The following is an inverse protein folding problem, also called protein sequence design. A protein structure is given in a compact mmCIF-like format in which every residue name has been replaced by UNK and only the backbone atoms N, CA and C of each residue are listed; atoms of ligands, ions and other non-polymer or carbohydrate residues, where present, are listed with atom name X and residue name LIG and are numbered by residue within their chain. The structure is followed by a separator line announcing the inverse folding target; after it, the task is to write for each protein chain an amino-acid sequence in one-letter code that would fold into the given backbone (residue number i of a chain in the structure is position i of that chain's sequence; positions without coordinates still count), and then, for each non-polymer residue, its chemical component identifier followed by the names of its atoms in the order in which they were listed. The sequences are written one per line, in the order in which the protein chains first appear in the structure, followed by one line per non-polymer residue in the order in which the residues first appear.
data_IF_085160293421
#
_entry.id   IF_085160293421
#
_cell.length_a   1.000
_cell.length_b   1.000
_cell.length_c   1.000
_cell.angle_alpha   90.00
_cell.angle_beta   90.00
_cell.angle_gamma   90.00
#
_symmetry.space_group_name_H-M   'P 1'
#
loop_
_entity.id
_entity.type
_entity.pdbx_description
1 polymer ?
#
# COMPACT_ATOMS: atom_id res chain seq x y z
N UNK A 1 -44.91 -21.29 -57.16
CA UNK A 1 -43.56 -20.55 -56.85
C UNK A 1 -43.68 -19.48 -55.69
N UNK A 2 -44.14 -19.75 -54.73
CA UNK A 2 -43.86 -18.94 -53.38
C UNK A 2 -42.97 -18.86 -52.82
N UNK A 3 -42.05 -18.05 -52.37
CA UNK A 3 -40.51 -18.64 -51.48
C UNK A 3 -40.90 -18.21 -50.17
N UNK A 4 -40.61 -18.74 -48.94
CA UNK A 4 -41.09 -18.65 -47.97
C UNK A 4 -39.75 -18.10 -47.45
N UNK A 5 -39.69 -16.93 -46.77
CA UNK A 5 -38.53 -16.03 -46.43
C UNK A 5 -38.92 -16.92 -44.63
N UNK A 6 -37.77 -17.10 -44.01
CA UNK A 6 -37.51 -17.68 -42.80
C UNK A 6 -36.67 -16.54 -42.57
N UNK A 7 -37.29 -15.47 -41.75
CA UNK A 7 -36.58 -13.93 -41.26
C UNK A 7 -35.87 -14.82 -39.60
N UNK A 8 -34.77 -15.36 -39.78
CA UNK A 8 -33.45 -15.40 -38.65
C UNK A 8 -33.60 -14.45 -37.73
N UNK A 9 -33.92 -14.51 -36.98
CA UNK A 9 -33.79 -13.92 -35.46
C UNK A 9 -32.22 -13.95 -35.16
N UNK A 10 -31.16 -13.22 -35.39
CA UNK A 10 -29.82 -13.68 -34.65
C UNK A 10 -30.30 -12.87 -33.59
N UNK A 11 -30.64 -13.80 -32.32
CA UNK A 11 -30.06 -13.21 -30.76
C UNK A 11 -29.27 -12.84 -30.91
N UNK A 12 -28.51 -11.78 -31.39
CA UNK A 12 -26.99 -11.35 -30.52
C UNK A 12 -27.21 -11.07 -29.13
N UNK A 13 -26.54 -12.60 -27.97
CA UNK A 13 -26.37 -12.13 -26.62
C UNK A 13 -25.50 -11.38 -26.60
N UNK A 14 -26.24 -10.11 -26.13
CA UNK A 14 -24.97 -9.42 -25.40
C UNK A 14 -24.47 -10.03 -24.17
N UNK A 15 -23.65 -10.21 -23.91
CA UNK A 15 -23.06 -10.95 -22.32
C UNK A 15 -22.80 -9.69 -22.04
N UNK A 16 -23.81 -8.99 -21.13
CA UNK A 16 -23.44 -8.41 -20.30
C UNK A 16 -22.75 -8.95 -18.76
N UNK A 17 -21.31 -8.80 -19.19
CA UNK A 17 -20.81 -9.22 -18.14
C UNK A 17 -20.76 -8.50 -16.81
N UNK A 18 -21.67 -9.08 -16.02
CA UNK A 18 -22.02 -8.46 -14.31
C UNK A 18 -20.38 -8.18 -13.98
N UNK A 19 -20.71 -6.99 -13.38
CA UNK A 19 -19.28 -6.32 -12.86
C UNK A 19 -18.71 -6.94 -11.89
N UNK A 20 -17.60 -7.09 -11.39
CA UNK A 20 -17.39 -8.01 -10.63
C UNK A 20 -17.35 -7.49 -9.08
N UNK A 21 -17.60 -6.03 -9.02
CA UNK A 21 -18.32 -5.35 -7.82
C UNK A 21 -18.74 -3.78 -8.26
N UNK A 22 -19.71 -4.02 -7.51
CA UNK A 22 -20.19 -2.51 -7.30
C UNK A 22 -19.74 -1.39 -6.22
N UNK A 23 -19.23 -0.48 -5.70
CA UNK A 23 -19.13 0.48 -4.52
C UNK A 23 -20.14 1.58 -4.70
N UNK A 24 -21.10 1.76 -3.41
CA UNK A 24 -22.64 3.04 -3.42
C UNK A 24 -22.08 3.04 -2.04
N UNK A 25 -22.02 4.73 -2.24
CA UNK A 25 -22.03 6.04 -1.33
C UNK A 25 -23.01 6.26 -1.15
N UNK A 26 -23.67 6.56 -0.40
CA UNK A 26 -24.70 6.64 0.25
C UNK A 26 -24.70 7.93 1.28
N UNK A 27 -25.43 8.79 1.47
CA UNK A 27 -25.35 9.92 2.51
C UNK A 27 -26.13 11.55 1.92
N UNK A 28 -26.81 11.72 3.17
CA UNK A 28 -28.11 13.22 3.48
C UNK A 28 -27.17 14.28 2.78
N UNK A 29 -27.87 14.52 2.04
CA UNK A 29 -27.40 15.03 1.13
C UNK A 29 -27.90 16.58 1.55
N UNK A 30 -28.99 16.61 3.04
CA UNK A 30 -28.89 17.86 3.45
C UNK A 30 -28.26 18.25 4.88
N UNK A 31 -27.72 17.53 5.16
CA UNK A 31 -26.56 17.35 6.06
C UNK A 31 -25.07 17.97 5.30
N UNK A 32 -25.02 16.96 4.74
CA UNK A 32 -23.78 17.22 4.29
C UNK A 32 -23.45 16.80 2.59
N UNK A 33 -22.21 16.88 2.08
CA UNK A 33 -22.23 16.15 0.22
C UNK A 33 -20.86 15.87 0.91
N UNK A 34 -20.74 14.49 -0.09
CA UNK A 34 -19.64 13.54 -0.31
C UNK A 34 -19.20 13.08 -1.15
N UNK A 35 -17.75 13.03 -1.92
CA UNK A 35 -17.37 13.08 -2.91
C UNK A 35 -16.30 11.66 -2.62
N UNK A 36 -16.86 10.93 -3.40
CA UNK A 36 -15.94 9.33 -3.99
C UNK A 36 -14.54 9.48 -4.83
N UNK A 37 -13.44 9.19 -4.44
CA UNK A 37 -12.25 8.96 -4.98
C UNK A 37 -12.17 7.71 -5.14
N UNK A 38 -12.09 7.00 -6.55
CA UNK A 38 -11.10 5.89 -6.57
C UNK A 38 -9.98 6.23 -7.02
N UNK A 39 -8.79 5.86 -6.30
CA UNK A 39 -7.92 5.75 -6.68
C UNK A 39 -6.78 4.22 -7.32
N UNK A 40 -6.88 4.46 -8.62
CA UNK A 40 -7.46 3.10 -9.19
C UNK A 40 -5.49 3.01 -9.61
N UNK A 41 -5.02 1.94 -9.22
CA UNK A 41 -3.59 1.14 -9.91
C UNK A 41 -3.48 -0.14 -11.04
N UNK A 42 -3.00 0.38 -12.14
CA UNK A 42 -3.08 -0.46 -13.14
C UNK A 42 -1.45 -0.23 -13.57
N UNK A 43 -0.81 -1.23 -14.09
CA UNK A 43 0.64 -1.47 -14.93
C UNK A 43 1.31 -0.29 -14.66
N UNK A 44 2.05 -0.21 -13.16
CA UNK A 44 2.52 0.90 -12.63
C UNK A 44 1.94 2.22 -12.76
N UNK A 45 1.07 2.63 -12.95
CA UNK A 45 0.49 3.76 -13.07
C UNK A 45 -1.16 4.07 -12.25
N UNK A 46 -1.33 5.17 -11.97
CA UNK A 46 -2.41 5.53 -11.01
C UNK A 46 -3.69 6.72 -11.73
N UNK A 47 -4.90 6.65 -12.26
CA UNK A 47 -5.51 6.76 -11.97
C UNK A 47 -6.67 7.57 -11.15
N UNK A 48 -7.56 8.87 -11.05
CA UNK A 48 -8.04 8.78 -9.78
C UNK A 48 -9.35 9.24 -10.26
N UNK A 49 -10.47 8.76 -9.97
CA UNK A 49 -11.94 8.32 -10.56
C UNK A 49 -12.70 9.00 -9.72
N UNK A 50 -13.17 10.16 -9.67
CA UNK A 50 -14.54 11.11 -8.98
C UNK A 50 -15.69 11.20 -9.57
N UNK A 51 -16.96 10.92 -8.36
CA UNK A 51 -17.73 10.66 -8.32
C UNK A 51 -18.77 11.57 -8.76
N UNK A 52 -18.11 12.63 -7.98
CA UNK A 52 -18.59 14.11 -8.99
C UNK A 52 -18.50 14.33 -10.62
N UNK A 53 -17.39 14.12 -11.39
CA UNK A 53 -16.90 14.08 -12.45
C UNK A 53 -17.67 12.95 -13.42
N UNK A 54 -17.88 11.72 -13.12
CA UNK A 54 -18.48 11.01 -14.12
C UNK A 54 -17.68 10.60 -14.87
N UNK A 55 -16.78 10.63 -15.01
CA UNK A 55 -15.76 10.25 -16.16
C UNK A 55 -15.32 8.65 -15.49
N UNK A 56 -15.37 7.49 -16.19
CA UNK A 56 -14.37 6.48 -16.30
C UNK A 56 -13.06 6.38 -16.32
N UNK A 57 -12.69 5.33 -16.00
CA UNK A 57 -11.03 5.14 -15.91
C UNK A 57 -10.89 4.94 -17.53
N UNK A 58 -9.76 5.02 -18.25
CA UNK A 58 -9.51 5.26 -19.32
C UNK A 58 -9.41 3.98 -19.71
N UNK A 59 -9.41 2.63 -19.01
CA UNK A 59 -9.36 1.31 -19.62
C UNK A 59 -10.64 0.69 -19.61
N UNK A 60 -12.51 1.39 -19.13
CA UNK A 60 -13.31 1.66 -18.93
C UNK A 60 -13.73 0.58 -17.80
N UNK A 61 -12.25 -0.17 -17.06
CA UNK A 61 -12.86 -1.00 -15.98
C UNK A 61 -13.75 -0.47 -14.86
N UNK A 62 -13.71 0.91 -14.31
CA UNK A 62 -14.10 1.46 -13.50
C UNK A 62 -15.37 2.35 -14.20
N UNK A 63 -16.64 1.77 -14.19
CA UNK A 63 -17.57 3.36 -14.63
C UNK A 63 -18.11 4.00 -13.10
N UNK A 64 -19.03 4.70 -13.41
CA UNK A 64 -20.04 5.63 -12.90
C UNK A 64 -20.88 5.36 -13.11
N UNK A 65 -22.20 4.60 -12.26
CA UNK A 65 -23.87 4.63 -12.44
C UNK A 65 -24.28 5.40 -12.22
N UNK A 66 -25.46 6.42 -12.62
CA UNK A 66 -26.47 6.95 -12.20
C UNK A 66 -27.13 6.54 -11.27
N UNK A 67 -27.28 6.55 -9.94
CA UNK A 67 -28.61 5.96 -9.15
C UNK A 67 -30.09 6.63 -9.60
N UNK A 68 -30.77 5.99 -9.51
CA UNK A 68 -32.02 5.67 -9.73
C UNK A 68 -33.06 6.88 -8.81
N UNK A 69 -32.03 6.72 -7.32
CA UNK A 69 -33.23 7.20 -6.11
C UNK A 69 -32.20 8.76 -5.19
N UNK A 70 -31.55 9.13 -6.35
CA UNK A 70 -31.81 10.45 -6.27
C UNK A 70 -30.22 11.51 -5.41
N UNK A 71 -29.71 10.38 -4.21
CA UNK A 71 -28.67 10.66 -3.55
C UNK A 71 -27.50 9.73 -3.15
N UNK A 72 -25.97 10.31 -3.42
CA UNK A 72 -25.22 9.37 -3.32
C UNK A 72 -24.61 8.70 -4.56
N UNK A 73 -23.33 8.28 -4.47
CA UNK A 73 -22.66 8.03 -5.95
C UNK A 73 -22.56 6.15 -5.97
N UNK A 74 -22.43 5.84 -7.23
CA UNK A 74 -22.27 4.39 -7.37
C UNK A 74 -20.85 4.26 -8.96
N UNK A 75 -20.18 3.47 -8.30
CA UNK A 75 -18.95 2.74 -9.09
C UNK A 75 -18.99 1.19 -9.14
N UNK A 76 -18.79 1.08 -10.79
CA UNK A 76 -18.87 -0.78 -11.03
C UNK A 76 -17.36 -0.91 -11.63
N UNK A 77 -17.01 -1.77 -10.93
CA UNK A 77 -15.48 -2.40 -11.80
C UNK A 77 -15.67 -3.90 -11.96
N UNK A 78 -15.61 -3.62 -13.33
CA UNK A 78 -15.80 -4.78 -14.29
C UNK A 78 -15.34 -6.56 -13.79
N UNK A 79 -13.75 -5.82 -13.73
CA UNK A 79 -12.60 -6.83 -13.68
C UNK A 79 -11.58 -6.50 -12.44
N UNK A 80 -12.02 -7.26 -11.15
CA UNK A 80 -10.65 -6.74 -9.91
C UNK A 80 -9.42 -7.61 -10.29
N UNK A 81 -9.78 -8.31 -11.16
CA UNK A 81 -8.29 -9.80 -10.82
C UNK A 81 -6.98 -8.27 -11.84
N UNK A 82 -6.20 -8.82 -10.73
CA UNK A 82 -4.47 -8.23 -11.17
C UNK A 82 -4.79 -6.50 -10.72
N UNK A 83 -5.52 -5.95 -10.04
CA UNK A 83 -5.86 -4.47 -9.97
C UNK A 83 -5.58 -3.96 -8.94
N UNK A 84 -5.44 -3.07 -8.69
CA UNK A 84 -5.30 -2.71 -7.26
C UNK A 84 -6.28 -0.79 -6.99
N UNK A 85 -7.32 -0.54 -6.14
CA UNK A 85 -7.39 0.17 -5.98
C UNK A 85 -7.99 0.69 -4.78
N UNK A 86 -7.94 2.38 -4.38
CA UNK A 86 -8.03 2.31 -2.35
C UNK A 86 -9.55 3.39 -3.45
N UNK A 87 -10.18 3.33 -2.01
CA UNK A 87 -12.01 3.80 -1.86
C UNK A 87 -11.79 4.73 -0.74
N UNK A 88 -11.75 6.17 -1.94
CA UNK A 88 -11.79 7.55 -0.77
C UNK A 88 -12.91 8.04 -0.43
N UNK A 89 -13.17 8.80 0.67
CA UNK A 89 -14.61 9.80 0.40
C UNK A 89 -14.27 10.80 1.23
N UNK A 90 -14.48 11.87 1.11
CA UNK A 90 -14.01 13.25 1.27
C UNK A 90 -15.24 14.01 1.39
N UNK A 91 -15.43 15.06 2.36
CA UNK A 91 -16.42 16.45 2.49
C UNK A 91 -16.23 17.43 0.85
N UNK A 92 -17.17 17.32 0.23
CA UNK A 92 -17.03 18.17 -1.29
C UNK A 92 -16.64 19.51 -0.97
N UNK A 93 -17.32 19.92 0.48
CA UNK A 93 -16.80 21.27 0.50
C UNK A 93 -15.57 21.63 0.76
N UNK A 94 -14.87 20.74 1.06
CA UNK A 94 -13.82 20.62 2.11
C UNK A 94 -12.65 21.75 1.35
N UNK A 95 -12.79 22.67 0.96
CA UNK A 95 -11.92 24.11 0.49
C UNK A 95 -11.32 24.16 1.42
N UNK A 96 -9.78 24.64 1.42
CA UNK A 96 -9.11 24.97 2.57
C UNK A 96 -8.98 26.30 2.56
N UNK A 97 -9.48 27.32 1.50
CA UNK A 97 -9.74 28.57 1.67
C UNK A 97 -10.49 29.60 2.13
N UNK A 98 -11.56 28.37 2.96
CA UNK A 98 -12.48 28.06 3.81
C UNK A 98 -12.63 27.58 5.28
N UNK A 99 -11.46 26.66 5.38
CA UNK A 99 -11.55 25.62 6.41
C UNK A 99 -12.17 26.24 7.66
N UNK A 100 -12.73 25.25 8.20
CA UNK A 100 -13.37 25.70 9.39
C UNK A 100 -13.38 24.89 10.01
N UNK A 101 -13.67 24.30 11.62
CA UNK A 101 -13.69 23.39 12.36
C UNK A 101 -15.25 22.37 12.06
N UNK A 102 -16.06 22.98 12.21
CA UNK A 102 -17.18 22.56 11.86
C UNK A 102 -17.13 21.39 10.49
N UNK A 103 -16.10 21.37 9.71
CA UNK A 103 -16.18 20.91 8.39
C UNK A 103 -15.65 19.50 9.00
N UNK A 104 -14.96 19.16 10.15
CA UNK A 104 -14.60 18.00 10.86
C UNK A 104 -15.40 16.46 10.97
N UNK A 105 -16.99 17.63 11.00
CA UNK A 105 -17.77 16.11 11.19
C UNK A 105 -18.72 16.08 10.29
N UNK A 106 -19.09 16.28 9.11
CA UNK A 106 -19.70 17.01 8.22
C UNK A 106 -19.74 15.79 7.21
N UNK A 107 -18.78 14.60 7.67
CA UNK A 107 -18.80 12.72 6.47
C UNK A 107 -20.22 12.47 7.65
N UNK A 108 -19.43 12.47 9.12
CA UNK A 108 -20.59 12.08 10.43
C UNK A 108 -21.75 11.88 10.35
N UNK A 109 -22.15 13.54 10.06
CA UNK A 109 -23.54 14.04 9.95
C UNK A 109 -24.50 13.76 8.81
N UNK A 110 -23.57 13.97 7.73
CA UNK A 110 -23.83 13.31 6.84
C UNK A 110 -24.35 12.01 6.66
N UNK A 111 -24.21 11.03 7.60
CA UNK A 111 -24.37 9.70 8.17
C UNK A 111 -23.98 8.48 6.83
N UNK A 112 -22.79 9.46 6.58
CA UNK A 112 -21.86 8.63 4.83
C UNK A 112 -21.96 6.73 5.11
N UNK A 113 -22.33 6.40 4.41
CA UNK A 113 -21.87 4.91 4.38
C UNK A 113 -21.62 4.49 2.72
N UNK A 114 -20.61 3.58 2.97
CA UNK A 114 -20.06 2.63 1.80
C UNK A 114 -20.45 1.23 1.53
N UNK A 115 -21.23 0.68 0.81
CA UNK A 115 -21.55 -0.64 1.02
C UNK A 115 -20.86 -0.82 -0.61
N UNK A 116 -20.20 -2.17 -0.65
CA UNK A 116 -19.04 -2.63 -1.57
C UNK A 116 -19.98 -4.24 -1.58
N UNK A 117 -20.53 -4.12 -2.65
CA UNK A 117 -20.82 -5.74 -3.18
C UNK A 117 -19.60 -6.20 -4.06
N UNK A 118 -19.47 -7.17 -3.65
CA UNK A 118 -18.51 -7.70 -4.15
C UNK A 118 -19.16 -9.57 -4.59
N UNK A 119 -19.38 -9.13 -6.31
CA UNK A 119 -20.50 -10.06 -6.98
C UNK A 119 -19.48 -11.41 -7.05
N UNK A 120 -18.13 -10.96 -7.11
CA UNK A 120 -16.97 -12.35 -7.03
C UNK A 120 -16.75 -13.13 -6.00
N UNK A 121 -17.09 -12.80 -5.17
CA UNK A 121 -16.77 -13.43 -4.07
C UNK A 121 -17.95 -13.91 -3.13
N UNK A 122 -19.11 -13.13 -3.50
CA UNK A 122 -20.21 -13.25 -3.23
C UNK A 122 -20.78 -12.60 -1.58
N UNK A 123 -19.96 -11.84 -1.31
CA UNK A 123 -19.90 -11.09 -0.29
C UNK A 123 -20.07 -9.26 -0.38
N UNK A 124 -20.85 -8.89 0.77
CA UNK A 124 -21.64 -7.49 1.07
C UNK A 124 -20.13 -6.89 2.14
N UNK A 125 -19.76 -5.74 1.87
CA UNK A 125 -19.03 -4.64 3.18
C UNK A 125 -20.22 -3.44 3.32
N UNK A 126 -20.11 -3.37 4.47
CA UNK A 126 -20.94 -1.96 4.50
C UNK A 126 -19.69 -1.53 5.88
N UNK A 127 -19.47 -0.30 5.24
CA UNK A 127 -17.82 0.64 5.76
C UNK A 127 -18.87 2.20 6.35
N UNK A 128 -18.56 2.52 8.03
CA UNK A 128 -19.25 3.53 8.03
C UNK A 128 -17.84 4.69 8.12
N UNK A 129 -17.89 5.66 8.47
CA UNK A 129 -17.41 6.84 8.43
C UNK A 129 -16.67 6.71 10.58
N UNK A 130 -15.37 6.42 10.20
CA UNK A 130 -14.87 6.63 11.71
C UNK A 130 -15.01 7.87 12.57
N UNK A 131 -15.45 7.11 13.70
CA UNK A 131 -15.82 8.20 14.67
C UNK A 131 -14.86 9.36 14.98
N UNK A 132 -14.00 9.46 14.57
CA UNK A 132 -12.63 10.89 14.80
C UNK A 132 -12.95 11.64 13.70
N UNK A 133 -13.08 13.02 14.01
CA UNK A 133 -13.49 14.11 13.13
C UNK A 133 -11.84 14.14 12.11
N UNK A 134 -12.57 14.54 10.78
CA UNK A 134 -11.76 14.43 9.66
C UNK A 134 -12.51 15.04 8.56
N UNK A 135 -11.99 15.15 7.35
CA UNK A 135 -12.33 15.88 6.13
C UNK A 135 -12.05 14.42 5.32
N UNK A 136 -11.49 13.63 5.27
CA UNK A 136 -11.67 12.75 4.41
C UNK A 136 -11.05 11.28 5.19
N UNK A 137 -11.58 9.87 4.66
CA UNK A 137 -11.16 8.92 5.06
C UNK A 137 -11.34 7.73 3.75
N UNK A 138 -9.79 6.55 3.90
CA UNK A 138 -10.02 5.59 3.63
C UNK A 138 -10.94 4.63 3.58
N UNK A 139 -11.95 4.63 2.86
CA UNK A 139 -12.85 3.31 3.45
C UNK A 139 -12.42 1.90 3.04
N UNK A 140 -11.34 1.64 2.40
CA UNK A 140 -10.81 0.20 2.08
C UNK A 140 -10.14 0.11 0.37
N UNK A 141 -9.33 -1.03 0.34
CA UNK A 141 -8.95 -1.45 -0.96
C UNK A 141 -9.14 -2.61 -1.81
N UNK A 142 -9.67 -2.19 -2.91
CA UNK A 142 -9.90 -3.64 -3.53
C UNK A 142 -8.30 -3.78 -4.28
N UNK A 143 -8.19 -4.97 -3.83
CA UNK A 143 -7.19 -5.88 -5.06
C UNK A 143 -6.85 -7.37 -4.64
N UNK A 144 -6.54 -7.84 -6.27
CA UNK A 144 -6.87 -9.10 -6.58
C UNK A 144 -8.17 -9.74 -6.54
N UNK A 145 -8.89 -8.85 -6.65
CA UNK A 145 -10.21 -9.73 -6.69
C UNK A 145 -11.36 -9.66 -5.88
N UNK A 146 -10.72 -9.05 -4.26
CA UNK A 146 -11.21 -8.71 -3.48
C UNK A 146 -11.60 -7.83 -2.63
N UNK A 147 -12.32 -6.72 -1.60
CA UNK A 147 -12.31 -5.34 -0.77
C UNK A 147 -12.28 -6.23 0.38
N UNK A 148 -11.02 -4.98 1.06
CA UNK A 148 -10.37 -5.14 2.46
C UNK A 148 -10.72 -3.61 3.10
N UNK A 149 -11.79 -3.50 4.08
CA UNK A 149 -12.35 -2.56 4.78
C UNK A 149 -10.70 -2.54 5.32
N UNK A 150 -10.72 -0.92 5.40
CA UNK A 150 -10.26 -0.68 6.08
C UNK A 150 -10.05 1.43 6.66
N UNK A 151 -11.06 1.57 7.05
CA UNK A 151 -11.71 2.52 7.67
C UNK A 151 -10.47 3.87 8.10
N UNK A 152 -10.23 4.46 8.14
CA UNK A 152 -9.49 5.26 8.57
C UNK A 152 -9.51 6.87 8.28
N UNK A 153 -9.69 7.58 9.68
CA UNK A 153 -9.97 9.31 8.86
C UNK A 153 -8.67 9.78 9.01
N UNK A 154 -8.32 10.97 7.96
CA UNK A 154 -7.73 11.85 7.84
C UNK A 154 -8.12 13.33 8.40
N UNK A 155 -7.86 14.57 8.95
CA UNK A 155 -8.03 15.69 9.73
C UNK A 155 -8.15 16.37 8.52
N UNK A 156 -7.08 16.36 7.00
CA UNK A 156 -6.64 17.39 6.12
C UNK A 156 -7.02 16.65 4.78
N UNK A 157 -7.03 17.33 3.49
CA UNK A 157 -6.87 16.68 2.46
C UNK A 157 -5.46 16.43 1.87
N UNK A 158 -4.93 17.73 1.86
CA UNK A 158 -2.83 17.96 1.74
C UNK A 158 -2.39 17.98 2.55
N UNK A 159 -2.53 16.75 3.39
CA UNK A 159 -1.64 16.62 4.22
C UNK A 159 -0.45 15.29 4.09
N UNK A 160 0.67 15.50 4.29
CA UNK A 160 2.07 14.22 4.64
C UNK A 160 1.78 14.11 6.13
N UNK A 161 1.64 12.65 6.10
CA UNK A 161 1.78 11.72 7.83
C UNK A 161 2.70 10.98 7.62
N UNK A 162 3.87 11.03 8.38
CA UNK A 162 4.82 10.50 8.78
C UNK A 162 4.55 9.53 10.02
N UNK A 163 5.00 8.27 9.99
CA UNK A 163 5.02 7.37 10.84
C UNK A 163 6.52 6.42 10.88
N UNK A 164 7.15 7.42 11.77
CA UNK A 164 9.03 6.76 12.02
C UNK A 164 8.94 5.29 13.21
N UNK A 165 9.28 4.95 13.21
CA UNK A 165 9.44 3.66 14.03
C UNK A 165 11.19 2.95 14.22
N UNK A 166 11.77 2.25 15.00
CA UNK A 166 12.85 2.02 14.97
C UNK A 166 12.43 0.47 14.15
N UNK A 167 13.57 0.11 13.30
CA UNK A 167 13.73 -0.63 12.29
C UNK A 167 14.24 -1.95 13.09
N UNK A 168 14.61 -1.89 14.44
CA UNK A 168 14.86 -3.37 15.07
C UNK A 168 13.77 -3.94 16.12
N UNK A 169 13.27 -2.61 16.29
CA UNK A 169 12.06 -2.69 17.61
C UNK A 169 10.51 -2.74 17.07
N UNK A 170 10.33 -1.55 15.98
CA UNK A 170 9.35 -1.32 15.67
C UNK A 170 8.84 -0.82 16.76
N UNK A 171 9.00 0.21 17.60
CA UNK A 171 8.73 1.18 18.92
C UNK A 171 9.04 2.21 18.14
N UNK A 172 7.49 3.16 18.65
CA UNK A 172 7.51 4.81 17.65
C UNK A 172 8.84 5.70 17.99
N UNK A 173 9.59 6.22 17.33
CA UNK A 173 10.50 7.26 17.54
C UNK A 173 10.42 8.54 17.51
N UNK A 174 9.97 9.27 18.50
CA UNK A 174 9.96 10.67 19.11
C UNK A 174 11.18 11.49 18.44
N UNK A 175 11.02 12.88 18.25
CA UNK A 175 12.18 13.53 17.99
C UNK A 175 12.91 13.25 16.82
N UNK A 176 12.41 12.58 15.65
CA UNK A 176 12.66 12.44 14.58
C UNK A 176 12.78 13.98 13.53
N UNK A 177 13.98 14.17 13.21
CA UNK A 177 13.94 15.48 12.67
C UNK A 177 13.30 14.66 10.65
N UNK A 178 12.50 15.80 10.49
CA UNK A 178 12.34 15.51 8.75
C UNK A 178 12.05 16.84 8.21
N UNK A 179 12.75 17.03 7.59
CA UNK A 179 13.13 18.42 6.36
C UNK A 179 12.45 17.65 5.20
N UNK A 180 11.38 18.37 4.91
CA UNK A 180 10.56 18.72 3.60
C UNK A 180 10.96 19.68 2.60
N UNK A 181 11.20 18.95 1.57
CA UNK A 181 11.91 20.11 0.10
C UNK A 181 10.85 19.99 -0.76
N UNK A 182 10.28 21.55 -1.56
CA UNK A 182 9.38 21.53 -2.87
C UNK A 182 10.65 21.85 -4.05
N UNK A 183 10.61 20.81 -4.96
CA UNK A 183 11.37 21.20 -6.05
C UNK A 183 12.95 21.59 -5.45
N UNK A 184 13.47 20.77 -4.35
CA UNK A 184 14.68 21.19 -3.81
C UNK A 184 14.83 22.13 -2.69
N UNK A 185 13.47 23.33 -2.38
CA UNK A 185 13.95 23.92 -1.65
C UNK A 185 12.99 24.07 -0.75
N UNK A 186 14.19 23.79 0.74
CA UNK A 186 13.26 23.64 2.33
C UNK A 186 11.80 24.49 2.48
N UNK A 187 10.66 23.80 2.51
CA UNK A 187 9.62 24.07 2.96
C UNK A 187 8.88 24.11 4.38
N UNK A 188 9.61 22.77 4.86
CA UNK A 188 9.25 22.74 6.70
C UNK A 188 10.32 21.71 7.54
N UNK A 189 10.33 22.32 8.33
CA UNK A 189 11.02 21.20 9.27
C UNK A 189 10.28 20.69 10.62
N UNK A 190 9.96 19.77 10.68
CA UNK A 190 9.52 19.24 11.92
C UNK A 190 10.12 18.05 12.53
N UNK A 191 10.05 17.80 13.70
CA UNK A 191 9.85 16.64 14.74
C UNK A 191 8.87 15.86 14.93
N UNK A 192 8.97 14.64 14.91
CA UNK A 192 7.84 13.34 15.50
C UNK A 192 7.47 13.45 16.75
N UNK A 193 6.18 13.71 17.11
CA UNK A 193 5.71 13.64 18.78
C UNK A 193 6.10 11.82 19.40
N UNK A 194 5.76 11.89 20.21
CA UNK A 194 5.95 10.46 21.39
C UNK A 194 5.07 9.34 20.51
N UNK A 195 4.71 9.24 19.88
CA UNK A 195 4.10 7.94 18.91
C UNK A 195 4.78 8.06 17.91
N UNK A 196 5.78 8.95 17.49
CA UNK A 196 6.41 8.81 16.24
C UNK A 196 5.76 9.09 14.51
N UNK A 197 4.72 10.12 15.19
CA UNK A 197 4.09 10.65 14.16
C UNK A 197 4.19 11.52 14.13
N UNK A 198 3.76 12.42 12.95
CA UNK A 198 4.18 14.04 12.00
C UNK A 198 3.07 14.11 11.13
N UNK A 199 2.36 15.12 11.02
CA UNK A 199 1.53 15.76 10.30
C UNK A 199 1.93 16.80 9.82
N UNK A 200 2.34 17.49 8.25
CA UNK A 200 2.19 18.46 7.70
C UNK A 200 1.37 18.47 6.91
N UNK A 201 1.31 19.59 6.45
CA UNK A 201 0.06 20.67 5.51
C UNK A 201 1.42 21.23 4.35
N UNK A 202 0.94 20.60 3.09
CA UNK A 202 1.65 20.94 1.42
C UNK A 202 0.86 21.82 1.41
N UNK A 203 1.35 22.81 0.34
CA UNK A 203 0.87 24.30 0.07
C UNK A 203 0.73 24.10 -1.39
N UNK A 204 2.02 23.44 -2.27
CA UNK A 204 2.21 23.66 -3.65
C UNK A 204 1.84 21.95 -4.40
N UNK A 205 1.51 21.76 -5.84
CA UNK A 205 1.33 20.38 -6.24
C UNK A 205 2.50 20.62 -6.51
N UNK A 206 3.15 18.92 -6.82
CA UNK A 206 4.18 18.92 -7.79
C UNK A 206 5.44 17.63 -6.64
N UNK A 207 6.04 17.98 -6.98
CA UNK A 207 7.17 16.91 -6.56
C UNK A 207 8.27 17.15 -5.04
N UNK A 208 7.90 16.43 -4.27
CA UNK A 208 8.53 16.99 -2.31
C UNK A 208 9.24 15.90 -2.52
N UNK A 209 10.54 16.12 -1.55
CA UNK A 209 11.44 15.09 -1.10
C UNK A 209 11.55 15.74 0.53
N UNK A 210 12.10 14.35 0.98
CA UNK A 210 11.70 14.42 2.61
C UNK A 210 13.04 13.66 2.92
N UNK A 211 13.97 14.46 4.18
CA UNK A 211 14.71 13.65 4.88
C UNK A 211 14.86 13.37 5.84
N UNK A 212 15.11 12.09 6.62
CA UNK A 212 14.49 11.92 7.76
C UNK A 212 16.21 11.45 8.76
N UNK A 213 16.09 11.99 9.47
CA UNK A 213 16.99 12.20 10.09
C UNK A 213 17.04 12.17 11.67
N UNK A 214 18.14 11.36 12.60
CA UNK A 214 17.84 11.24 13.90
C UNK A 214 19.39 10.79 14.23
N UNK A 215 19.59 11.82 15.66
CA UNK A 215 21.42 11.53 15.99
C UNK A 215 21.57 9.54 16.42
N UNK A 216 22.57 8.41 16.04
CA UNK A 216 22.56 7.66 16.09
C UNK A 216 22.23 6.56 14.96
N UNK A 217 21.19 7.26 14.41
CA UNK A 217 20.02 6.53 12.91
C UNK A 217 21.08 6.89 11.72
N UNK A 218 20.32 5.57 10.97
CA UNK A 218 21.23 6.07 9.26
C UNK A 218 19.98 7.19 8.66
N UNK A 219 20.45 8.71 8.39
CA UNK A 219 19.50 9.30 7.88
C UNK A 219 19.12 8.42 6.36
N UNK A 220 17.63 8.39 5.88
CA UNK A 220 16.66 8.34 5.11
C UNK A 220 16.44 9.65 4.30
N UNK A 221 15.85 9.35 2.60
CA UNK A 221 15.65 10.51 1.54
C UNK A 221 14.57 9.60 0.93
N UNK A 222 12.91 10.14 1.21
CA UNK A 222 12.08 9.74 0.49
C UNK A 222 11.64 10.89 -0.82
N UNK A 223 10.93 10.76 -2.24
CA UNK A 223 10.77 11.19 -2.70
C UNK A 223 8.74 11.13 -3.08
N UNK A 224 7.90 11.76 -3.12
CA UNK A 224 6.60 11.31 -3.34
C UNK A 224 6.08 13.10 -4.08
N UNK A 225 5.05 12.44 -4.87
CA UNK A 225 4.06 13.71 -5.66
C UNK A 225 2.57 13.59 -5.13
N UNK A 226 2.49 14.95 -4.79
CA UNK A 226 1.46 15.78 -4.43
C UNK A 226 0.75 16.42 -5.32
N UNK A 227 -0.15 15.30 -5.82
CA UNK A 227 -1.13 15.97 -6.77
C UNK A 227 -2.84 17.05 -6.72
N UNK A 228 -3.24 17.36 -8.17
CA UNK A 228 -4.44 17.92 -7.56
C UNK A 228 -5.58 17.00 -7.46
N UNK A 229 -5.37 15.45 -6.84
CA UNK A 229 -6.45 14.89 -6.35
C UNK A 229 -6.61 15.31 -5.05
N UNK A 230 -5.75 16.08 -4.21
CA UNK A 230 -5.74 16.29 -2.63
C UNK A 230 -6.12 14.64 -1.65
N UNK A 231 -5.64 13.70 -1.98
CA UNK A 231 -5.47 12.66 -1.33
C UNK A 231 -4.56 12.77 -0.13
N UNK A 232 -4.21 12.24 1.25
CA UNK A 232 -3.28 12.27 1.86
C UNK A 232 -2.09 11.12 1.60
N UNK A 233 -1.10 11.51 1.55
CA UNK A 233 -0.06 11.15 1.63
C UNK A 233 0.43 10.58 3.04
N UNK A 234 0.54 8.70 3.08
CA UNK A 234 0.89 8.41 4.39
C UNK A 234 2.67 7.52 3.75
N UNK A 235 3.58 7.98 5.10
CA UNK A 235 4.57 7.75 4.51
C UNK A 235 4.99 6.74 5.62
N UNK A 236 5.30 5.85 6.24
CA UNK A 236 5.83 4.72 7.62
C UNK A 236 7.59 4.40 7.29
N UNK A 237 7.86 4.63 8.09
CA UNK A 237 10.03 4.83 7.90
C UNK A 237 10.53 3.65 9.16
N UNK A 238 10.88 2.88 8.55
CA UNK A 238 11.60 2.33 10.04
C UNK A 238 12.94 2.76 9.83
N UNK A 239 13.31 3.54 10.67
CA UNK A 239 14.70 4.09 10.76
C UNK A 239 15.83 3.29 11.41
N UNK A 240 16.82 2.77 10.82
CA UNK A 240 17.90 1.90 11.51
C UNK A 240 19.03 2.70 12.22
N UNK A 241 19.28 2.10 13.41
CA UNK A 241 20.37 2.78 14.28
C UNK A 241 21.46 1.84 13.54
N UNK A 242 22.85 3.13 13.71
CA UNK A 242 24.21 2.83 12.81
C UNK A 242 24.33 1.39 13.27
N UNK A 243 24.78 0.68 12.00
CA UNK A 243 25.47 -0.85 12.03
C UNK A 243 26.32 -0.89 11.51
N UNK A 244 27.19 -2.09 11.74
CA UNK A 244 28.30 -2.29 10.57
C UNK A 244 28.03 -3.83 10.24
N UNK A 245 26.77 -4.36 10.70
CA UNK A 245 26.15 -5.68 10.29
C UNK A 245 25.22 -5.44 8.91
N UNK A 246 24.91 -6.27 8.18
CA UNK A 246 23.82 -6.15 7.62
C UNK A 246 22.50 -6.21 8.15
N UNK A 247 21.50 -5.01 7.96
CA UNK A 247 20.84 -5.03 7.84
C UNK A 247 19.29 -5.40 6.85
N UNK A 248 18.69 -6.14 6.69
CA UNK A 248 17.40 -6.12 5.82
C UNK A 248 16.07 -5.63 6.32
N UNK A 249 15.36 -4.39 5.74
CA UNK A 249 14.29 -3.90 6.36
C UNK A 249 13.04 -3.88 5.31
N UNK A 250 12.19 -4.60 5.28
CA UNK A 250 11.26 -4.84 4.09
C UNK A 250 9.85 -3.70 5.09
N UNK A 251 9.33 -3.45 4.55
CA UNK A 251 8.22 -2.23 4.56
C UNK A 251 6.81 -2.56 3.34
N UNK A 252 5.27 -2.56 3.85
CA UNK A 252 4.82 -2.33 2.65
C UNK A 252 3.19 -1.53 3.25
N UNK A 253 2.66 -1.44 2.04
CA UNK A 253 1.61 -0.58 2.40
C UNK A 253 0.47 -2.01 3.11
N UNK A 254 -1.21 -1.10 3.19
CA UNK A 254 -2.17 -1.81 3.73
C UNK A 254 -2.68 -3.24 3.52
N UNK A 255 -2.26 -2.90 2.12
CA UNK A 255 -2.49 -4.54 1.54
C UNK A 255 -1.68 -5.04 0.38
N UNK A 256 -0.97 -6.26 0.46
CA UNK A 256 -1.36 -7.10 1.39
C UNK A 256 -0.87 -7.21 2.40
N UNK A 257 -1.95 -7.60 3.20
CA UNK A 257 -2.17 -7.84 4.69
C UNK A 257 -0.59 -8.17 5.69
N UNK A 258 -0.24 -9.58 4.57
CA UNK A 258 0.91 -10.05 5.44
C UNK A 258 2.08 -10.33 4.23
N UNK A 259 3.21 -9.65 4.47
CA UNK A 259 4.30 -10.00 3.27
C UNK A 259 5.72 -10.47 4.74
N UNK A 260 6.08 -11.68 4.24
CA UNK A 260 7.10 -12.37 5.03
C UNK A 260 8.23 -12.15 3.95
N UNK A 261 9.49 -11.81 5.25
CA UNK A 261 10.70 -11.58 4.94
C UNK A 261 11.44 -12.96 5.20
N UNK A 262 12.18 -13.37 4.03
CA UNK A 262 12.98 -14.63 3.72
C UNK A 262 13.94 -14.54 3.56
N UNK A 263 15.25 -15.08 4.04
CA UNK A 263 16.65 -14.71 3.89
C UNK A 263 16.93 -16.36 4.31
N UNK A 264 17.71 -17.14 3.11
CA UNK A 264 18.68 -18.06 3.00
C UNK A 264 20.01 -18.01 2.55
N UNK A 265 20.84 -19.19 4.27
CA UNK A 265 22.34 -18.42 3.49
C UNK A 265 23.33 -19.33 4.25
N UNK A 266 25.25 -19.28 4.70
CA UNK A 266 25.94 -20.16 5.19
C UNK A 266 25.23 -19.86 6.79
N UNK A 267 25.28 -21.23 7.50
CA UNK A 267 25.71 -20.94 8.96
C UNK A 267 27.20 -20.63 9.27
N UNK A 268 27.87 -20.22 10.35
CA UNK A 268 28.63 -20.35 11.19
C UNK A 268 29.20 -21.62 11.44
N UNK A 269 30.14 -22.12 10.68
CA UNK A 269 30.71 -23.53 11.26
C UNK A 269 30.76 -24.69 10.39
N UNK A 270 29.22 -24.88 9.85
CA UNK A 270 29.08 -25.62 8.65
C UNK A 270 27.53 -25.71 8.22
N UNK A 271 27.18 -25.86 7.30
CA UNK A 271 25.64 -26.35 7.28
C UNK A 271 25.08 -24.71 6.46
N UNK A 272 24.04 -24.75 6.07
CA UNK A 272 22.68 -23.86 5.77
C UNK A 272 21.35 -23.60 6.10
N UNK A 273 21.01 -22.57 6.39
CA UNK A 273 19.66 -21.98 7.28
C UNK A 273 18.49 -21.36 5.82
N UNK A 274 17.62 -21.00 6.55
CA UNK A 274 16.35 -20.55 5.92
C UNK A 274 15.46 -19.81 6.73
N UNK A 275 15.09 -18.51 7.05
CA UNK A 275 14.32 -17.76 7.87
C UNK A 275 13.47 -17.68 7.17
N UNK A 276 12.30 -17.83 7.74
CA UNK A 276 10.64 -17.30 7.98
C UNK A 276 10.21 -17.39 9.28
N UNK A 277 8.83 -16.65 8.84
CA UNK A 277 8.04 -16.60 10.25
C UNK A 277 8.06 -17.43 11.00
N UNK A 278 8.18 -18.87 10.90
CA UNK A 278 7.84 -20.43 11.82
C UNK A 278 8.90 -21.11 11.60
N UNK A 279 10.06 -20.16 11.05
CA UNK A 279 11.90 -20.78 11.60
C UNK A 279 12.75 -19.63 11.64
N UNK A 280 12.38 -19.29 12.93
CA UNK A 280 13.63 -18.56 13.34
C UNK A 280 14.65 -19.01 13.83
N UNK A 281 16.02 -18.36 12.94
CA UNK A 281 17.43 -18.85 13.48
C UNK A 281 18.06 -18.38 14.17
N UNK A 282 19.08 -18.98 15.49
CA UNK A 282 19.48 -18.48 16.58
C UNK A 282 21.08 -18.55 15.92
N UNK A 283 21.53 -16.87 15.78
CA UNK A 283 23.31 -17.56 15.31
C UNK A 283 23.74 -16.49 16.23
N UNK A 284 24.84 -16.97 16.88
CA UNK A 284 25.74 -15.78 17.73
C UNK A 284 24.65 -15.10 19.03
N UNK A 285 24.06 -16.42 19.44
CA UNK A 285 23.32 -16.09 20.23
C UNK A 285 21.52 -14.76 20.24
N UNK A 286 21.40 -14.81 19.03
CA UNK A 286 20.60 -13.59 19.09
C UNK A 286 19.87 -13.71 17.64
N UNK A 287 18.79 -13.81 17.69
CA UNK A 287 17.60 -13.98 16.33
C UNK A 287 17.81 -13.16 15.78
N UNK A 288 17.76 -13.89 14.02
CA UNK A 288 18.44 -12.86 13.03
C UNK A 288 16.61 -12.29 12.49
N UNK A 289 16.00 -12.76 12.90
CA UNK A 289 14.39 -11.82 12.72
C UNK A 289 14.03 -11.34 13.97
N UNK A 290 14.74 -9.90 13.64
CA UNK A 290 14.52 -9.40 15.08
C UNK A 290 13.28 -8.43 15.01
N UNK A 291 12.65 -8.46 14.15
CA UNK A 291 11.27 -8.19 14.18
C UNK A 291 9.89 -9.26 12.95
N UNK A 292 9.47 -9.78 13.46
CA UNK A 292 7.85 -10.45 12.39
C UNK A 292 6.82 -9.54 12.92
N UNK A 293 6.48 -9.00 11.60
CA UNK A 293 4.99 -8.05 11.75
C UNK A 293 3.90 -9.31 10.78
N UNK A 294 3.14 -9.68 11.49
CA UNK A 294 2.35 -10.52 10.87
C UNK A 294 1.03 -9.69 10.48
N UNK A 295 0.95 -8.18 10.64
CA UNK A 295 -0.08 -7.54 10.44
C UNK A 295 0.31 -5.92 10.01
N UNK A 296 -0.19 -5.66 8.84
CA UNK A 296 -0.79 -4.51 8.18
C UNK A 296 0.75 -4.04 7.30
N UNK A 297 1.72 -2.68 8.01
CA UNK A 297 2.55 -1.89 7.50
C UNK A 297 3.92 -2.59 7.63
N UNK A 298 4.51 -3.19 7.87
CA UNK A 298 5.88 -4.05 8.62
C UNK A 298 6.16 -3.04 9.70
N UNK A 299 7.85 -2.79 9.80
CA UNK A 299 8.37 -3.66 9.39
C UNK A 299 8.89 -4.99 9.70
N UNK A 300 9.37 -5.77 8.48
CA UNK A 300 10.04 -7.23 9.06
C UNK A 300 11.18 -6.69 8.77
N UNK A 301 12.26 -7.37 9.88
CA UNK A 301 13.62 -6.58 9.81
C UNK A 301 14.14 -7.50 10.19
N UNK A 302 15.66 -8.47 9.75
CA UNK A 302 16.15 -9.16 9.23
C UNK A 302 17.90 -8.54 9.53
N UNK A 303 18.66 -8.99 10.78
CA UNK A 303 19.82 -8.41 10.78
C UNK A 303 20.70 -9.68 10.95
N UNK A 304 22.17 -9.55 10.04
CA UNK A 304 22.90 -10.72 10.18
C UNK A 304 24.20 -10.48 10.83
N UNK A 305 23.88 -10.56 12.09
CA UNK A 305 25.13 -10.59 12.81
C UNK A 305 26.68 -10.80 12.79
N UNK A 306 26.30 -12.70 12.39
CA UNK A 306 27.09 -13.06 12.49
C UNK A 306 27.68 -13.43 11.08
N UNK A 307 28.19 -12.42 9.97
CA UNK A 307 28.01 -13.02 8.77
C UNK A 307 29.13 -13.91 8.26
N UNK A 308 28.61 -15.50 7.63
CA UNK A 308 29.56 -16.63 7.40
C UNK A 308 29.65 -16.82 6.19
N UNK A 309 30.79 -17.13 5.75
CA UNK A 309 31.46 -16.85 4.11
C UNK A 309 30.56 -17.84 3.00
N UNK A 310 29.97 -17.56 2.16
CA UNK A 310 28.85 -18.05 1.20
C UNK A 310 28.30 -16.83 0.46
N UNK A 311 26.56 -18.08 -0.09
CA UNK A 311 25.77 -16.81 -0.66
C UNK A 311 24.32 -16.66 -0.30
N UNK A 312 24.40 -15.52 0.49
CA UNK A 312 22.57 -15.42 0.83
C UNK A 312 21.76 -14.71 -0.48
N UNK A 313 20.15 -15.26 0.05
CA UNK A 313 19.42 -14.94 -0.46
C UNK A 313 18.61 -14.39 0.00
N UNK A 314 17.65 -13.51 -0.36
CA UNK A 314 16.68 -12.70 0.23
C UNK A 314 15.41 -12.68 -0.98
N UNK A 315 14.52 -12.94 -0.39
CA UNK A 315 12.75 -12.74 -0.61
C UNK A 315 11.99 -12.37 -0.19
N UNK A 316 10.97 -11.46 -0.63
CA UNK A 316 9.84 -11.49 -0.28
C UNK A 316 8.53 -12.33 -0.46
N UNK A 317 8.20 -12.80 0.25
CA UNK A 317 6.51 -13.63 0.08
C UNK A 317 5.54 -12.97 0.55
N UNK A 318 4.44 -12.98 -0.14
CA UNK A 318 3.53 -12.75 -0.15
C UNK A 318 2.27 -13.65 0.35
N UNK A 319 2.22 -13.74 1.60
CA UNK A 319 1.66 -15.39 2.17
C UNK A 319 -0.01 -14.66 2.43
N UNK A 320 -0.71 -13.30 2.50
CA UNK A 320 -1.69 -13.25 2.10
C UNK A 320 -2.34 -13.97 1.22
N UNK A 321 -1.74 -13.84 0.11
CA UNK A 321 -2.43 -14.44 -1.46
C UNK A 321 -1.39 -15.52 -2.21
N UNK A 322 -0.62 -16.04 -0.82
CA UNK A 322 0.35 -17.73 -1.54
C UNK A 322 -0.32 -18.71 -2.37
N UNK A 323 -1.66 -18.83 -2.50
CA UNK A 323 -2.57 -19.50 -3.29
C UNK A 323 -3.03 -18.56 -4.59
N UNK A 324 -2.25 -17.62 -4.82
CA UNK A 324 -3.18 -16.91 -5.95
C UNK A 324 -1.88 -16.51 -7.20
N UNK A 325 -1.31 -17.76 -8.15
CA UNK A 325 -0.07 -18.37 -8.88
C UNK A 325 0.22 -16.95 -9.95
N UNK A 326 -1.04 -16.14 -10.24
CA UNK A 326 -1.21 -15.27 -10.87
C UNK A 326 -1.24 -13.61 -10.58
N UNK A 327 -1.08 -13.95 -8.75
CA UNK A 327 -1.24 -12.43 -8.03
C UNK A 327 -0.25 -11.30 -8.33
N UNK A 328 -1.04 -9.85 -8.56
CA UNK A 328 -0.51 -8.54 -8.37
C UNK A 328 -0.48 -7.93 -7.13
N UNK A 329 -0.54 -8.56 -6.24
CA UNK A 329 -0.34 -8.34 -4.88
C UNK A 329 1.35 -7.67 -4.71
N UNK A 330 1.99 -7.96 -4.77
CA UNK A 330 3.42 -7.55 -4.29
C UNK A 330 3.54 -6.39 -5.32
N UNK A 331 3.50 -6.18 -6.66
CA UNK A 331 3.31 -5.07 -7.28
C UNK A 331 2.48 -3.79 -6.60
N UNK A 332 1.47 -4.60 -6.24
CA UNK A 332 0.70 -3.31 -5.55
C UNK A 332 0.86 -2.83 -4.11
N UNK A 333 1.89 -3.75 -3.76
CA UNK A 333 1.84 -3.94 -2.13
C UNK A 333 2.45 -2.31 -1.63
N UNK A 334 3.30 -1.70 -2.07
CA UNK A 334 3.89 -0.84 -1.88
C UNK A 334 5.05 -1.34 -1.29
N UNK A 335 5.59 -2.23 -1.21
CA UNK A 335 6.86 -2.76 -0.78
C UNK A 335 7.95 -1.95 -0.94
N UNK A 336 8.77 -2.06 0.03
CA UNK A 336 10.17 -1.74 -0.22
C UNK A 336 10.90 -2.51 0.39
N UNK A 337 12.24 -2.55 0.46
CA UNK A 337 13.39 -3.38 0.97
C UNK A 337 14.44 -2.73 0.77
N UNK A 338 14.72 -2.23 2.05
CA UNK A 338 16.05 -1.20 2.23
C UNK A 338 17.30 -2.54 3.10
N UNK A 339 18.68 -2.39 2.28
CA UNK A 339 19.53 -2.82 3.12
C UNK A 339 20.57 -1.93 3.09
N UNK A 340 20.93 -2.05 4.32
CA UNK A 340 22.10 -1.13 5.89
C UNK A 340 23.15 -1.88 5.50
N UNK A 341 24.17 -1.70 5.60
CA UNK A 341 25.41 -1.93 5.54
C UNK A 341 26.63 -1.13 6.02
N UNK A 342 27.55 -1.44 6.97
CA UNK A 342 28.74 -0.56 6.64
C UNK A 342 27.99 1.13 7.48
N UNK A 343 27.50 1.19 8.44
CA UNK A 343 26.96 2.47 8.90
C UNK A 343 25.68 3.22 7.85
N UNK A 344 25.32 3.01 6.33
CA UNK A 344 24.57 3.39 5.55
C UNK A 344 23.74 2.56 4.79
N UNK A 345 22.85 3.30 4.27
CA UNK A 345 21.67 2.65 3.02
C UNK A 345 22.41 2.13 2.04
N UNK A 346 23.03 0.71 1.55
CA UNK A 346 23.27 0.60 0.49
C UNK A 346 22.75 0.48 -0.91
N UNK A 347 21.34 -0.11 -0.82
CA UNK A 347 20.58 -0.41 -1.65
C UNK A 347 19.22 -0.83 -1.36
N UNK A 348 18.48 -0.43 -2.02
CA UNK A 348 16.82 -0.12 -1.63
C UNK A 348 16.34 -1.07 -3.33
N UNK A 349 15.21 -1.61 -3.27
CA UNK A 349 14.42 -2.22 -4.01
C UNK A 349 13.23 -2.13 -3.80
N UNK A 350 12.65 -1.90 -4.82
CA UNK A 350 10.37 -1.94 -4.86
C UNK A 350 10.39 -2.72 -6.07
N UNK A 351 8.99 -3.98 -6.04
CA UNK A 351 8.56 -4.49 -6.84
C UNK A 351 8.52 -4.29 -8.64
N UNK A 352 8.52 -4.72 -9.35
CA UNK A 352 8.20 -4.28 -10.58
C UNK A 352 6.92 -4.52 -10.78
N UNK A 353 6.31 -3.17 -10.90
CA UNK A 353 4.95 -3.28 -11.21
C UNK A 353 4.18 -3.67 -12.29
N UNK A 354 4.99 -4.39 -13.19
CA UNK A 354 4.70 -5.68 -14.49
C UNK A 354 4.65 -6.99 -14.08
N UNK A 355 5.18 -7.58 -13.08
CA UNK A 355 5.36 -9.05 -12.66
C UNK A 355 4.26 -9.21 -12.13
N UNK A 356 4.16 -10.30 -11.93
CA UNK A 356 3.18 -11.36 -11.11
C UNK A 356 3.78 -12.41 -10.69
N UNK A 357 3.30 -12.98 -9.45
CA UNK A 357 3.48 -14.21 -8.36
C UNK A 357 3.55 -13.80 -7.01
N UNK A 358 3.62 -14.84 -6.14
CA UNK A 358 3.49 -14.66 -4.57
C UNK A 358 5.30 -14.35 -4.24
N UNK A 359 6.05 -14.80 -4.62
CA UNK A 359 7.22 -14.71 -4.68
C UNK A 359 8.06 -13.46 -5.52
N UNK A 360 8.89 -12.73 -4.91
CA UNK A 360 10.06 -11.98 -4.97
C UNK A 360 11.14 -11.85 -4.47
N UNK A 361 12.03 -12.85 -5.01
CA UNK A 361 13.60 -13.23 -4.75
C UNK A 361 14.35 -11.77 -5.16
N UNK A 362 14.66 -10.85 -4.65
CA UNK A 362 14.55 -9.63 -4.56
C UNK A 362 16.46 -9.50 -4.69
N UNK A 363 17.08 -9.65 -3.89
CA UNK A 363 18.92 -9.84 -4.10
C UNK A 363 19.55 -11.10 -3.33
N UNK A 364 20.39 -10.86 -3.75
CA UNK A 364 21.32 -12.07 -3.20
C UNK A 364 22.95 -10.88 -2.57
N UNK A 365 23.60 -11.31 -1.58
CA UNK A 365 24.91 -11.08 -1.00
C UNK A 365 25.76 -12.21 -1.68
N UNK A 366 26.81 -11.96 -1.81
CA UNK A 366 27.72 -12.46 -2.41
C UNK A 366 28.91 -13.04 -1.50
N UNK A 367 29.59 -14.26 -2.25
CA UNK A 367 30.96 -14.39 -1.12
C UNK A 367 31.80 -13.19 -0.80
N UNK A 368 31.83 -12.48 -1.94
CA UNK A 368 32.65 -10.89 -1.90
C UNK A 368 31.76 -10.01 -1.39
N UNK A 369 30.78 -10.05 -0.41
CA UNK A 369 29.54 -8.92 0.05
C UNK A 369 29.30 -8.03 -0.34
N UNK A 370 29.15 -8.41 -1.76
CA UNK A 370 28.49 -7.41 -2.99
C UNK A 370 27.11 -7.56 -2.65
N UNK A 371 25.97 -6.78 -2.92
CA UNK A 371 24.38 -6.92 -2.67
C UNK A 371 24.18 -6.96 -4.58
N UNK A 372 23.48 -8.27 -5.05
CA UNK A 372 23.73 -8.22 -6.56
C UNK A 372 21.88 -8.39 -6.30
N UNK A 373 21.36 -7.18 -7.23
CA UNK A 373 19.87 -7.57 -7.70
C UNK A 373 19.49 -8.65 -8.37
N UNK A 374 18.62 -9.46 -8.24
CA UNK A 374 17.83 -10.60 -8.97
C UNK A 374 16.52 -10.41 -9.64
N UNK A 375 15.95 -9.53 -8.80
CA UNK A 375 14.52 -9.16 -8.98
C UNK A 375 13.55 -10.10 -10.26
N UNK A 376 13.19 -11.35 -9.50
CA UNK A 376 12.99 -12.59 -10.14
C UNK A 376 11.41 -12.96 -9.33
N UNK A 377 10.50 -13.48 -10.30
CA UNK A 377 9.00 -13.26 -9.74
C UNK A 377 8.75 -15.05 -9.89
N UNK A 378 8.16 -15.71 -8.72
CA UNK A 378 7.53 -16.95 -8.69
C UNK A 378 6.52 -17.12 -7.95
N UNK A 379 6.14 -18.33 -8.21
CA UNK A 379 4.97 -19.01 -7.29
C UNK A 379 5.10 -19.91 -6.04
N UNK A 380 5.35 -19.95 -5.03
CA UNK A 380 5.13 -20.74 -3.69
C UNK A 380 4.30 -20.62 -3.13
N UNK A 381 3.51 -21.42 -2.27
CA UNK A 381 2.46 -21.39 -1.58
C UNK A 381 2.51 -21.85 -0.11
N UNK A 382 3.92 -22.73 -0.18
CA UNK A 382 4.60 -22.84 0.99
C UNK A 382 6.03 -22.59 1.20
N UNK A 383 5.72 -21.35 2.41
CA UNK A 383 7.19 -20.28 2.92
C UNK A 383 7.96 -21.74 3.14
N UNK A 384 8.44 -22.96 3.48
CA UNK A 384 9.34 -23.38 3.51
C UNK A 384 10.20 -24.19 2.21
N UNK A 385 9.39 -23.94 1.05
CA UNK A 385 9.77 -23.90 -0.28
C UNK A 385 10.40 -23.56 -0.88
N UNK A 386 10.61 -21.83 -0.52
CA UNK A 386 11.01 -20.89 -1.00
C UNK A 386 12.17 -20.38 -1.95
N UNK A 387 13.29 -21.19 -1.17
CA UNK A 387 14.60 -21.70 -2.02
C UNK A 387 14.87 -22.83 -1.83
N UNK A 388 14.05 -23.85 -2.73
CA UNK A 388 14.18 -25.07 -2.54
C UNK A 388 13.82 -25.32 -4.24
#
# INVERSE_FOLDING_TARGET
MRFLGAIVFILSAVLCLSADMDIIVSYNAFAGDATTVIQYMKGGKTEYIRGHLKNPSKDNNIRIAERFSGEGQQFSIENTSGIQAQVWVANHFADEDFFDESMLSVLQEAEVTVIVNDHRNRVSHRVEVPEEPGMIFLAGTVSDGAFHPSPRMYPKLKCFYLNVVDAETGNPLPDVQAEIRFRGNPVSTRNTDSRGELAIQLSDYGDYTIKIFKEGYIPVEHSFFLDLNEIPTLLRVPLSEELKEYRIVLTWGDFPRDLDAHLAGPMPGSGTFHIWWQNKVLIGGRNFLDRDDTNRYGPETITIYVPADGLYRYAVHNFSQRHASASTGLPGSQARVDVYANGKLEQSFRPDPTQKGTVWHVFNITEDKKIIPVNRYSHQSDSKNIFK
#
